data_IF_613946117046
#
_entry.id   IF_613946117046
#
_cell.length_a   1.000
_cell.length_b   1.000
_cell.length_c   1.000
_cell.angle_alpha   90.00
_cell.angle_beta   90.00
_cell.angle_gamma   90.00
#
_symmetry.space_group_name_H-M   'P 1'
#
loop_
_entity.id
_entity.type
_entity.pdbx_description
1 polymer ?
#
# COMPACT_ATOMS: atom_id res chain seq x y z
N UNK A 1 5.21 29.25 6.83
CA UNK A 1 3.46 29.08 6.63
C UNK A 1 3.14 30.53 5.86
N UNK A 2 3.14 30.34 4.71
CA UNK A 2 2.47 31.94 3.55
C UNK A 2 1.19 31.62 3.91
N UNK A 3 0.28 32.49 4.55
CA UNK A 3 -1.09 32.74 4.84
C UNK A 3 -1.41 33.63 3.47
N UNK A 4 -2.02 33.19 2.64
CA UNK A 4 -2.49 34.20 1.78
C UNK A 4 -3.99 34.48 2.38
N UNK A 5 -4.43 35.44 2.42
CA UNK A 5 -5.30 35.93 3.05
C UNK A 5 -6.37 36.63 2.01
N UNK A 6 -7.18 36.11 1.65
CA UNK A 6 -8.43 36.54 0.80
C UNK A 6 -9.45 37.20 1.41
N UNK A 7 -9.90 38.64 1.37
CA UNK A 7 -10.91 38.96 2.62
C UNK A 7 -12.15 39.10 1.54
N UNK A 8 -12.44 38.36 0.57
CA UNK A 8 -13.85 37.80 0.25
C UNK A 8 -14.56 35.99 0.23
N UNK A 9 -13.13 35.72 1.10
CA UNK A 9 -13.70 34.45 1.23
C UNK A 9 -14.74 34.35 2.16
N UNK A 10 -15.93 33.50 2.46
CA UNK A 10 -16.87 33.05 3.08
C UNK A 10 -16.76 31.75 4.30
N UNK A 11 -15.89 31.60 3.73
CA UNK A 11 -14.97 30.22 4.29
C UNK A 11 -13.44 30.43 4.75
N UNK A 12 -13.50 29.27 5.56
CA UNK A 12 -11.79 29.07 6.28
C UNK A 12 -11.85 27.83 6.38
N UNK A 13 -10.96 26.94 5.94
CA UNK A 13 -10.42 25.36 6.50
C UNK A 13 -8.71 25.65 6.07
N UNK A 14 -8.83 24.49 7.29
CA UNK A 14 -7.09 24.13 7.50
C UNK A 14 -6.90 22.63 7.47
N UNK A 15 -6.30 22.28 6.44
CA UNK A 15 -5.85 21.31 6.01
C UNK A 15 -3.67 21.05 6.71
N UNK A 16 -3.82 20.23 7.01
CA UNK A 16 -2.63 19.42 7.15
C UNK A 16 -2.16 18.71 6.44
N UNK A 17 -1.29 18.97 5.23
CA UNK A 17 -0.88 17.90 4.02
C UNK A 17 0.01 16.67 4.48
N UNK A 18 0.16 15.42 4.59
CA UNK A 18 1.38 14.68 4.77
C UNK A 18 2.46 14.25 4.25
N UNK A 19 3.40 15.06 3.37
CA UNK A 19 4.23 14.67 2.57
C UNK A 19 4.94 13.36 3.59
N UNK A 20 5.18 12.57 1.77
CA UNK A 20 6.35 11.15 2.09
C UNK A 20 6.44 10.86 0.60
N UNK A 21 7.70 10.71 0.65
CA UNK A 21 8.37 10.91 -1.17
C UNK A 21 8.89 10.18 -1.07
N UNK A 22 9.39 9.50 -2.25
CA UNK A 22 10.60 8.79 -2.52
C UNK A 22 11.45 9.49 -3.63
N UNK A 23 12.78 9.30 -3.00
CA UNK A 23 13.79 9.21 -4.21
C UNK A 23 14.53 8.07 -4.02
N UNK A 24 15.07 7.93 -5.54
CA UNK A 24 15.97 6.81 -5.92
C UNK A 24 17.36 7.14 -6.37
N UNK A 25 18.47 6.90 -5.41
CA UNK A 25 19.86 7.69 -5.79
C UNK A 25 20.93 6.53 -5.92
N UNK A 26 21.52 6.68 -6.75
CA UNK A 26 23.14 5.29 -6.73
C UNK A 26 23.95 6.37 -5.32
N UNK A 27 24.56 4.76 -4.89
CA UNK A 27 25.70 5.58 -3.86
C UNK A 27 26.37 6.72 -4.30
N UNK A 28 26.57 6.32 -5.51
CA UNK A 28 28.21 7.34 -6.42
C UNK A 28 27.43 8.46 -6.78
N UNK A 29 26.07 9.37 -6.54
CA UNK A 29 25.34 10.42 -6.80
C UNK A 29 26.30 11.85 -6.21
N UNK A 30 26.06 12.60 -6.61
CA UNK A 30 26.51 13.96 -6.14
C UNK A 30 25.18 14.59 -4.81
N UNK A 31 25.74 15.02 -3.81
CA UNK A 31 24.74 15.45 -2.64
C UNK A 31 23.96 16.43 -3.29
N UNK A 32 24.29 17.16 -4.40
CA UNK A 32 23.61 18.39 -5.22
C UNK A 32 22.44 17.46 -6.15
N UNK A 33 22.81 16.30 -6.51
CA UNK A 33 21.81 15.81 -7.14
C UNK A 33 20.67 15.11 -6.51
N UNK A 34 20.79 14.55 -5.69
CA UNK A 34 19.86 14.41 -4.71
C UNK A 34 18.95 15.29 -4.14
N UNK A 35 19.95 16.80 -4.12
CA UNK A 35 18.76 17.92 -3.42
C UNK A 35 17.98 18.25 -4.67
N UNK A 36 17.88 18.21 -5.69
CA UNK A 36 17.43 18.77 -6.66
C UNK A 36 16.28 17.98 -6.83
N UNK A 37 16.60 16.03 -6.74
CA UNK A 37 15.47 14.83 -6.94
C UNK A 37 14.35 15.16 -5.78
N UNK A 38 14.73 15.92 -4.53
CA UNK A 38 14.11 15.66 -3.59
C UNK A 38 13.30 16.96 -3.96
N UNK A 39 13.81 17.75 -3.88
CA UNK A 39 12.74 19.07 -4.38
C UNK A 39 11.58 18.91 -5.73
N UNK A 40 12.04 18.35 -6.59
CA UNK A 40 11.06 17.58 -7.39
C UNK A 40 10.34 16.67 -6.98
N UNK A 41 10.85 16.06 -5.88
CA UNK A 41 9.53 14.74 -5.73
C UNK A 41 8.36 15.34 -4.81
N UNK A 42 9.18 15.93 -3.54
CA UNK A 42 7.96 17.19 -2.98
C UNK A 42 7.03 17.81 -4.20
N UNK A 43 7.39 18.89 -4.90
CA UNK A 43 7.21 19.53 -5.71
C UNK A 43 5.77 18.83 -6.63
N UNK A 44 6.31 17.77 -7.23
CA UNK A 44 5.51 16.54 -8.06
C UNK A 44 4.28 16.12 -7.08
N UNK A 45 4.51 15.95 -5.80
CA UNK A 45 3.87 14.89 -4.42
C UNK A 45 2.31 16.45 -4.51
N UNK A 46 3.09 17.44 -4.02
CA UNK A 46 2.15 18.95 -3.73
C UNK A 46 1.15 18.85 -5.08
N UNK A 47 1.90 18.90 -6.05
CA UNK A 47 1.04 19.34 -7.05
C UNK A 47 -0.26 18.10 -7.43
N UNK A 48 0.21 16.62 -7.24
CA UNK A 48 -0.84 15.82 -7.46
C UNK A 48 -1.56 15.80 -6.23
N UNK A 49 -1.38 16.28 -5.37
CA UNK A 49 -1.96 16.24 -4.02
C UNK A 49 -3.16 17.50 -4.52
N UNK A 50 -2.81 18.73 -4.58
CA UNK A 50 -3.73 19.88 -5.43
C UNK A 50 -4.53 19.34 -6.46
N UNK A 51 -4.35 18.42 -7.10
CA UNK A 51 -5.62 17.87 -8.15
C UNK A 51 -6.21 16.56 -7.54
N UNK A 52 -5.83 16.04 -6.27
CA UNK A 52 -6.60 15.10 -5.68
C UNK A 52 -7.82 16.19 -4.78
N UNK A 53 -7.09 17.15 -3.95
CA UNK A 53 -8.13 17.84 -3.44
C UNK A 53 -9.10 18.61 -4.76
N UNK A 54 -8.55 18.99 -5.72
CA UNK A 54 -9.86 19.10 -6.79
C UNK A 54 -10.60 18.19 -7.09
N UNK A 55 -10.05 17.24 -7.44
CA UNK A 55 -10.92 16.07 -7.83
C UNK A 55 -12.07 15.32 -6.95
N UNK A 56 -12.20 15.44 -5.15
CA UNK A 56 -12.51 14.62 -4.42
C UNK A 56 -12.92 15.80 -3.65
N UNK A 57 -12.32 17.24 -3.84
CA UNK A 57 -13.94 18.13 -3.27
C UNK A 57 -15.05 18.18 -3.26
N UNK A 58 -16.00 18.12 -2.37
CA UNK A 58 -17.83 18.02 -2.28
C UNK A 58 -17.98 19.04 -1.42
N UNK A 59 -18.88 20.39 -2.17
CA UNK A 59 -19.53 21.67 -1.66
C UNK A 59 -18.39 21.98 -0.40
N UNK A 60 -18.28 21.39 0.90
CA UNK A 60 -17.27 21.98 1.94
C UNK A 60 -16.57 21.51 2.53
N UNK A 61 -16.64 19.90 2.02
CA UNK A 61 -15.98 18.62 2.30
C UNK A 61 -14.73 18.66 1.58
N UNK A 62 -13.71 19.20 2.13
CA UNK A 62 -12.28 18.88 1.76
C UNK A 62 -11.76 17.33 2.27
N UNK A 63 -11.27 16.52 1.32
CA UNK A 63 -10.42 15.42 1.94
C UNK A 63 -8.88 15.89 2.31
N UNK A 64 -8.17 15.47 2.72
CA UNK A 64 -6.73 15.10 3.11
C UNK A 64 -5.98 14.16 1.89
N UNK A 65 -5.61 14.39 1.00
CA UNK A 65 -4.92 13.75 0.38
C UNK A 65 -4.20 12.82 1.43
N UNK A 66 -2.93 11.91 0.89
CA UNK A 66 -2.70 10.86 1.23
C UNK A 66 -1.78 9.81 0.19
N UNK A 67 -0.43 10.27 0.42
CA UNK A 67 0.26 9.34 -0.61
C UNK A 67 0.65 7.99 -0.36
N UNK A 68 0.54 6.82 -1.28
CA UNK A 68 0.64 5.33 -1.00
C UNK A 68 1.59 5.14 -2.26
N UNK A 69 2.46 4.12 -1.80
CA UNK A 69 3.58 3.86 -2.51
C UNK A 69 3.64 2.33 -3.21
N UNK A 70 3.11 2.45 -4.79
CA UNK A 70 2.87 0.78 -4.68
C UNK A 70 4.37 0.55 -5.99
N UNK A 71 4.68 -1.04 -5.80
CA UNK A 71 5.68 -1.94 -6.74
C UNK A 71 4.88 -2.59 -7.51
N UNK A 72 5.53 -1.92 -9.29
CA UNK A 72 4.71 -2.61 -10.15
C UNK A 72 5.62 -3.41 -10.96
N UNK A 73 4.72 -4.60 -11.77
CA UNK A 73 5.43 -5.49 -12.06
C UNK A 73 6.65 -5.25 -13.40
N UNK A 74 7.58 -5.44 -13.25
CA UNK A 74 9.06 -5.74 -14.04
C UNK A 74 9.28 -3.88 -13.99
N UNK A 75 8.66 -3.10 -13.11
CA UNK A 75 9.11 -1.43 -13.09
C UNK A 75 10.09 -1.05 -11.86
N UNK A 76 10.92 -0.94 -12.05
CA UNK A 76 11.28 -0.35 -11.15
C UNK A 76 11.44 1.46 -11.34
N UNK A 77 11.81 2.33 -10.69
CA UNK A 77 11.22 2.60 -9.64
C UNK A 77 9.84 2.26 -9.09
N UNK A 78 9.20 2.40 -7.11
CA UNK A 78 7.71 2.01 -6.85
C UNK A 78 7.15 3.32 -7.38
N UNK A 79 5.88 3.18 -7.32
CA UNK A 79 5.42 4.06 -8.01
C UNK A 79 3.73 5.31 -6.84
N UNK A 80 4.41 6.45 -6.84
CA UNK A 80 3.50 7.15 -5.47
C UNK A 80 1.91 7.55 -6.20
N UNK A 81 0.89 7.04 -5.76
CA UNK A 81 -0.52 7.27 -6.02
C UNK A 81 -0.75 8.24 -4.83
N UNK A 82 -1.58 9.48 -5.16
CA UNK A 82 -2.30 9.82 -3.74
C UNK A 82 -3.98 10.00 -3.89
N UNK A 83 -4.41 9.44 -2.94
CA UNK A 83 -5.33 8.80 -2.62
C UNK A 83 -6.36 10.56 -1.24
N UNK A 84 -7.56 10.21 -1.61
CA UNK A 84 -8.19 10.95 -0.71
C UNK A 84 -8.97 10.21 0.70
N UNK A 85 -8.32 10.71 1.97
CA UNK A 85 -9.03 10.24 3.35
C UNK A 85 -10.17 9.97 3.05
N UNK A 86 -10.71 9.10 3.77
CA UNK A 86 -12.14 8.92 4.19
C UNK A 86 -13.39 8.21 2.87
N UNK A 87 -12.39 8.14 1.35
CA UNK A 87 -13.21 8.05 0.30
C UNK A 87 -12.91 6.61 0.26
N UNK A 88 -13.77 5.38 0.46
CA UNK A 88 -13.45 3.90 0.36
C UNK A 88 -12.70 2.74 -1.45
N UNK A 89 -12.28 2.30 -1.22
CA UNK A 89 -11.58 1.97 -2.47
C UNK A 89 -12.37 1.69 -3.72
N UNK A 90 -13.49 1.13 -3.26
CA UNK A 90 -14.28 0.66 -4.35
C UNK A 90 -14.84 2.40 -5.29
N UNK A 91 -15.09 3.56 -3.99
CA UNK A 91 -15.46 4.63 -5.12
C UNK A 91 -13.90 5.04 -5.89
N UNK A 92 -13.42 4.84 -5.40
CA UNK A 92 -11.81 4.76 -6.42
C UNK A 92 -11.81 4.32 -7.56
N UNK A 93 -12.06 3.25 -7.97
CA UNK A 93 -12.26 2.31 -8.90
C UNK A 93 -11.93 3.34 -10.33
N UNK A 94 -12.93 4.67 -10.41
CA UNK A 94 -12.00 5.65 -12.07
C UNK A 94 -10.82 5.65 -12.03
N UNK A 95 -10.38 6.12 -10.82
CA UNK A 95 -9.41 6.39 -10.33
C UNK A 95 -8.21 5.41 -10.88
N UNK A 96 -8.26 3.66 -10.56
CA UNK A 96 -7.34 3.17 -10.52
C UNK A 96 -7.70 2.26 -11.93
N UNK A 97 -8.77 2.42 -12.31
CA UNK A 97 -8.67 2.46 -14.34
C UNK A 97 -7.95 3.24 -14.71
N UNK A 98 -8.16 4.19 -14.60
CA UNK A 98 -6.92 5.52 -15.52
C UNK A 98 -5.48 5.22 -15.20
N UNK A 99 -5.26 4.72 -13.97
CA UNK A 99 -3.56 4.48 -13.82
C UNK A 99 -3.16 3.02 -14.62
N UNK A 100 -4.31 2.08 -14.53
CA UNK A 100 -3.82 0.91 -15.24
C UNK A 100 -4.28 1.27 -16.56
N UNK A 101 -5.02 1.80 -17.23
CA UNK A 101 -4.34 2.40 -18.70
C UNK A 101 -2.81 3.44 -18.91
N UNK A 102 -2.59 4.38 -17.79
CA UNK A 102 -1.57 4.96 -17.83
C UNK A 102 -0.24 3.84 -17.59
N UNK A 103 -0.02 3.20 -17.20
CA UNK A 103 0.63 2.01 -16.99
C UNK A 103 0.30 0.71 -17.33
N UNK A 104 -0.41 0.49 -18.43
CA UNK A 104 -0.15 -0.62 -18.79
C UNK A 104 -0.49 -1.88 -18.38
N UNK A 105 -1.22 -1.51 -17.38
CA UNK A 105 -1.24 -3.13 -16.18
C UNK A 105 -2.27 -3.73 -17.04
N UNK A 106 -2.44 -5.42 -16.63
CA UNK A 106 -3.21 -6.25 -16.59
C UNK A 106 -4.46 -6.23 -16.01
N UNK A 107 -5.50 -6.98 -15.97
CA UNK A 107 -6.74 -6.45 -15.75
C UNK A 107 -6.81 -7.80 -14.29
N UNK A 108 -6.18 -6.89 -13.21
CA UNK A 108 -5.85 -7.62 -12.26
C UNK A 108 -6.21 -6.70 -10.97
N UNK A 109 -6.11 -6.71 -9.45
CA UNK A 109 -6.00 -5.54 -8.38
C UNK A 109 -4.54 -5.03 -8.85
N UNK A 110 -4.96 -3.88 -8.68
CA UNK A 110 -3.29 -3.06 -8.35
C UNK A 110 -3.88 -1.64 -7.63
N UNK A 111 -3.48 -0.84 -7.07
CA UNK A 111 -3.22 0.44 -6.50
C UNK A 111 -4.49 0.44 -5.44
N UNK A 112 -5.10 -0.55 -5.01
CA UNK A 112 -5.33 -0.58 -3.68
C UNK A 112 -4.99 -0.80 -2.41
N UNK A 113 -5.15 -0.24 -1.62
CA UNK A 113 -4.39 0.34 -0.30
C UNK A 113 -4.11 -0.65 0.52
N UNK A 114 -4.25 -1.53 0.81
CA UNK A 114 -3.45 -2.93 1.08
C UNK A 114 -2.70 -3.22 0.55
N UNK A 115 -2.71 -3.09 -0.99
CA UNK A 115 -1.29 -3.50 -1.82
C UNK A 115 0.08 -2.33 -1.80
N UNK A 116 -0.03 -1.40 -0.91
CA UNK A 116 0.58 -0.37 -0.21
C UNK A 116 1.97 -1.43 -0.24
N UNK A 117 3.28 -0.58 -0.89
CA UNK A 117 4.57 -1.06 -0.37
C UNK A 117 5.02 -1.26 1.07
N UNK A 118 5.05 -2.00 1.73
CA UNK A 118 5.53 -2.57 2.98
C UNK A 118 7.42 -1.91 3.17
N UNK A 119 7.51 -0.91 3.54
CA UNK A 119 9.00 -0.59 3.76
C UNK A 119 9.29 -1.61 4.97
N UNK A 120 10.64 -1.68 5.27
CA UNK A 120 11.43 -2.24 5.81
C UNK A 120 11.18 -1.79 7.23
N UNK A 121 11.32 -0.63 8.12
CA UNK A 121 10.89 -0.47 8.62
C UNK A 121 9.51 -0.30 9.57
N UNK A 122 8.28 -0.72 8.24
CA UNK A 122 7.05 -1.09 8.50
C UNK A 122 6.91 -2.71 8.60
N UNK A 123 7.73 -3.36 8.64
CA UNK A 123 7.81 -4.49 8.62
C UNK A 123 7.77 -5.31 10.36
N UNK A 124 9.03 -4.32 11.01
CA UNK A 124 9.23 -3.98 12.59
C UNK A 124 7.48 -4.25 13.21
N UNK A 125 6.72 -3.79 13.01
CA UNK A 125 5.29 -3.08 13.48
C UNK A 125 4.58 -4.32 13.38
N UNK A 126 4.68 -5.07 12.37
CA UNK A 126 3.57 -6.62 12.23
C UNK A 126 3.87 -7.43 12.99
N UNK A 127 2.76 -7.16 13.60
CA UNK A 127 2.20 -8.67 14.13
C UNK A 127 2.45 -10.11 13.26
N UNK A 128 2.38 -9.86 12.58
CA UNK A 128 2.80 -11.40 11.24
C UNK A 128 3.99 -10.95 10.41
N UNK A 129 4.84 -12.53 10.56
CA UNK A 129 5.83 -12.27 9.20
C UNK A 129 5.42 -12.36 8.32
N UNK A 130 5.85 -11.88 7.30
CA UNK A 130 5.41 -11.73 5.85
C UNK A 130 6.23 -12.29 5.16
N UNK A 131 5.48 -13.12 3.73
CA UNK A 131 6.69 -14.29 3.00
C UNK A 131 7.70 -14.71 3.25
N UNK A 132 7.41 -15.59 4.28
CA UNK A 132 8.52 -16.10 4.84
C UNK A 132 9.76 -17.33 4.25
N UNK A 133 8.80 -17.55 2.79
CA UNK A 133 9.58 -18.37 1.97
C UNK A 133 10.37 -17.80 1.49
N UNK A 134 10.50 -16.11 1.77
CA UNK A 134 11.66 -15.35 0.70
C UNK A 134 13.33 -15.58 1.05
N UNK A 135 13.15 -16.08 2.45
CA UNK A 135 14.64 -16.48 3.72
C UNK A 135 14.57 -17.55 3.84
N UNK A 136 14.19 -18.70 3.53
CA UNK A 136 14.49 -20.25 2.61
C UNK A 136 15.61 -20.20 1.79
N UNK A 137 16.61 -20.89 1.55
CA UNK A 137 17.65 -21.32 0.75
C UNK A 137 16.54 -21.76 -0.36
N UNK A 138 17.47 -21.51 -1.54
CA UNK A 138 16.35 -21.91 -2.88
C UNK A 138 17.11 -23.72 -3.05
N UNK A 139 16.37 -24.59 -3.43
CA UNK A 139 16.91 -25.48 -3.82
C UNK A 139 17.39 -25.82 -5.42
N UNK A 140 18.82 -26.18 -5.79
CA UNK A 140 19.60 -26.56 -6.49
C UNK A 140 18.72 -26.03 -7.65
N UNK A 141 18.82 -25.01 -8.26
CA UNK A 141 18.39 -24.90 -10.00
C UNK A 141 18.20 -25.90 -11.19
N UNK A 142 19.58 -26.52 -10.75
CA UNK A 142 20.08 -27.64 -12.13
C UNK A 142 19.73 -28.92 -11.61
N UNK A 143 18.79 -28.87 -10.37
CA UNK A 143 18.31 -30.55 -10.18
C UNK A 143 16.85 -30.25 -10.26
N UNK A 144 16.55 -29.03 -9.93
CA UNK A 144 14.96 -29.09 -9.59
C UNK A 144 14.23 -27.55 -10.42
N UNK A 145 13.37 -27.80 -10.93
CA UNK A 145 12.03 -27.02 -11.55
C UNK A 145 11.46 -26.38 -10.46
N UNK A 146 11.85 -25.37 -9.51
CA UNK A 146 11.19 -24.41 -8.79
C UNK A 146 9.83 -23.42 -9.32
N UNK A 147 8.68 -23.90 -8.17
CA UNK A 147 7.26 -22.67 -8.68
C UNK A 147 6.95 -22.44 -7.01
N UNK A 148 7.02 -21.15 -7.52
CA UNK A 148 6.36 -20.45 -5.75
C UNK A 148 5.09 -19.97 -6.36
N UNK A 149 4.76 -19.13 -4.94
CA UNK A 149 3.47 -17.98 -5.14
C UNK A 149 3.74 -17.12 -5.72
N UNK A 150 2.92 -16.35 -6.05
CA UNK A 150 3.28 -14.82 -6.74
C UNK A 150 2.28 -14.31 -5.60
N UNK A 151 3.13 -13.11 -6.04
CA UNK A 151 2.67 -11.96 -4.42
C UNK A 151 2.99 -12.57 -3.38
N UNK A 152 2.23 -12.03 -2.17
CA UNK A 152 2.34 -11.78 -0.89
C UNK A 152 1.45 -12.17 0.35
N UNK A 153 1.69 -12.72 1.23
CA UNK A 153 1.12 -13.52 2.36
C UNK A 153 1.52 -13.52 3.73
N UNK A 154 0.51 -13.21 4.93
CA UNK A 154 1.07 -13.28 6.22
C UNK A 154 1.34 -14.91 6.35
N UNK A 155 2.30 -15.03 7.43
CA UNK A 155 2.36 -16.59 8.08
C UNK A 155 1.38 -16.63 9.40
N UNK A 156 1.05 -17.50 9.53
CA UNK A 156 -0.25 -17.58 10.47
C UNK A 156 0.16 -19.41 11.14
N UNK A 157 0.21 -19.04 12.36
CA UNK A 157 0.30 -20.28 13.48
C UNK A 157 -0.32 -20.24 14.41
N UNK A 158 -0.18 -21.81 15.07
CA UNK A 158 -0.84 -21.64 16.06
C UNK A 158 -0.22 -20.89 17.18
N UNK A 159 -0.73 -20.51 18.36
CA UNK A 159 -0.86 -19.84 19.56
C UNK A 159 -0.79 -18.45 18.83
N UNK A 160 -1.09 -17.68 17.78
CA UNK A 160 -1.28 -16.87 17.80
C UNK A 160 -2.86 -15.84 18.08
N UNK A 161 -2.65 -14.55 18.53
CA UNK A 161 -4.04 -13.88 18.33
C UNK A 161 -5.13 -14.23 19.74
N UNK A 162 -3.93 -14.80 20.75
CA UNK A 162 -4.24 -14.98 22.16
C UNK A 162 -5.37 -16.41 22.31
N UNK A 163 -5.01 -17.00 21.43
CA UNK A 163 -6.13 -18.14 20.83
C UNK A 163 -5.25 -19.32 21.31
N UNK A 164 -5.74 -20.42 21.99
CA UNK A 164 -5.30 -21.46 22.46
C UNK A 164 -4.96 -23.02 21.55
N UNK A 165 -5.24 -22.99 20.29
CA UNK A 165 -5.49 -23.72 19.11
C UNK A 165 -4.29 -24.48 18.65
N UNK A 166 -3.81 -24.98 19.86
CA UNK A 166 -2.32 -25.65 19.68
C UNK A 166 -2.74 -27.30 18.93
N UNK A 167 -4.09 -27.73 19.04
CA UNK A 167 -4.31 -29.34 19.32
C UNK A 167 -5.15 -29.58 17.65
N UNK A 168 -6.15 -28.47 17.44
CA UNK A 168 -6.97 -28.11 16.30
C UNK A 168 -6.65 -26.82 15.68
N UNK A 169 -6.23 -26.13 15.86
CA UNK A 169 -5.99 -24.97 14.71
C UNK A 169 -5.65 -24.80 13.43
N UNK A 170 -5.01 -26.03 13.53
CA UNK A 170 -3.47 -25.91 11.78
C UNK A 170 -4.62 -25.56 10.90
N UNK A 171 -6.05 -26.54 10.87
CA UNK A 171 -6.92 -25.84 9.24
C UNK A 171 -7.15 -24.20 9.31
N UNK A 172 -7.63 -23.70 10.64
CA UNK A 172 -7.99 -22.58 10.65
C UNK A 172 -6.58 -21.31 10.13
N UNK A 173 -5.47 -21.41 10.51
CA UNK A 173 -4.42 -20.94 10.26
C UNK A 173 -4.05 -21.34 8.68
N UNK A 174 -4.25 -22.13 8.38
CA UNK A 174 -3.66 -22.44 6.63
C UNK A 174 -4.75 -21.44 6.20
N UNK A 175 -5.78 -21.70 6.53
CA UNK A 175 -7.45 -20.79 5.93
C UNK A 175 -6.69 -19.15 6.04
N UNK A 176 -6.47 -18.72 7.15
CA UNK A 176 -5.93 -17.60 7.60
C UNK A 176 -4.92 -16.51 6.53
N UNK A 177 -3.38 -17.85 6.35
CA UNK A 177 -2.63 -17.65 5.28
C UNK A 177 -2.75 -17.48 3.72
N UNK A 178 -4.18 -18.13 3.60
CA UNK A 178 -5.14 -18.09 2.36
C UNK A 178 -5.75 -16.87 2.12
N UNK A 179 -6.54 -16.53 2.95
CA UNK A 179 -7.64 -15.43 3.21
C UNK A 179 -6.10 -13.90 3.05
N UNK A 180 -4.91 -13.81 3.85
CA UNK A 180 -4.15 -12.84 3.81
C UNK A 180 -3.52 -12.77 2.51
N UNK A 181 -3.37 -13.85 1.56
CA UNK A 181 -2.60 -13.72 0.12
C UNK A 181 -4.03 -12.88 -0.36
N UNK A 182 -5.32 -13.17 -0.27
CA UNK A 182 -6.56 -12.45 -1.23
C UNK A 182 -6.36 -11.21 -0.88
N UNK A 183 -6.26 -10.90 0.35
CA UNK A 183 -6.40 -9.45 1.02
C UNK A 183 -5.16 -8.48 0.36
N UNK A 184 -3.91 -9.26 0.92
CA UNK A 184 -2.76 -8.21 0.24
C UNK A 184 -2.36 -8.30 -1.42
N UNK A 185 -3.40 -9.42 -1.88
CA UNK A 185 -3.68 -9.04 -3.32
C UNK A 185 -4.97 -8.24 -3.96
N UNK A 186 -5.39 -8.02 -2.99
CA UNK A 186 -6.29 -6.85 -3.51
C UNK A 186 -7.73 -7.62 -4.08
N UNK A 187 -7.76 -8.02 -3.92
CA UNK A 187 -9.36 -9.10 -4.27
C UNK A 187 -10.16 -9.74 -3.03
N UNK A 188 -9.75 -8.94 -1.56
CA UNK A 188 -10.76 -8.57 -1.06
C UNK A 188 -10.18 -7.41 -0.10
N UNK A 189 -11.41 -6.93 0.58
CA UNK A 189 -10.85 -5.57 1.56
C UNK A 189 -10.92 -5.99 2.82
N UNK A 190 -11.99 -7.40 3.59
CA UNK A 190 -11.63 -7.55 4.88
C UNK A 190 -10.48 -8.30 5.02
N UNK A 191 -10.17 -7.67 6.32
CA UNK A 191 -8.86 -8.26 6.97
C UNK A 191 -9.36 -9.89 7.23
N UNK A 192 -7.99 -10.53 7.54
CA UNK A 192 -7.59 -11.56 8.29
C UNK A 192 -8.62 -12.01 9.27
N UNK A 193 -9.79 -12.55 9.10
CA UNK A 193 -10.38 -13.13 10.58
C UNK A 193 -9.64 -14.14 11.55
N UNK A 194 -9.96 -13.57 12.83
CA UNK A 194 -9.85 -14.25 13.86
C UNK A 194 -10.39 -15.66 14.08
N UNK A 195 -9.46 -16.66 14.85
CA UNK A 195 -10.69 -18.22 14.69
C UNK A 195 -12.21 -17.93 15.15
N UNK A 196 -12.54 -17.40 16.08
CA UNK A 196 -13.75 -17.20 16.44
C UNK A 196 -14.66 -16.73 15.10
N UNK A 197 -14.39 -15.70 14.79
CA UNK A 197 -15.19 -14.99 13.64
C UNK A 197 -15.33 -15.93 12.40
N UNK A 198 -14.67 -16.65 12.21
CA UNK A 198 -14.50 -17.62 11.71
C UNK A 198 -15.36 -19.20 11.78
N UNK A 199 -15.53 -19.38 13.02
CA UNK A 199 -16.57 -20.31 13.44
C UNK A 199 -17.71 -19.76 13.62
N UNK A 200 -18.19 -18.43 13.79
CA UNK A 200 -19.94 -17.92 13.46
C UNK A 200 -20.15 -18.41 12.20
N UNK A 201 -19.60 -18.69 11.28
CA UNK A 201 -19.89 -18.56 9.90
C UNK A 201 -20.70 -20.18 9.27
#
# INVERSE_FOLDING_TARGET
MVVQHNKTSRGHFKLTLPIDVLVFAKPEEPLGKLQDQFVESVTTQVAAMSDCIQRYTKGKTVPQPQAFHFELPEKMPLTTVIFPAGVSDEALELQRKELHAKFGLENKPFFRRQMTFNFPADEVKSTYYKDVHKYIPAPDPNEFKVSLIHGSYTFHHCLQDDENDREWGAPYRCLQVVISWYYLQGYIDTPVPLIPEMQEV
#
